data_IF_083342882164
#
_entry.id   IF_083342882164
#
_cell.length_a   1.000
_cell.length_b   1.000
_cell.length_c   1.000
_cell.angle_alpha   90.00
_cell.angle_beta   90.00
_cell.angle_gamma   90.00
#
_symmetry.space_group_name_H-M   'P 1'
#
loop_
_entity.id
_entity.type
_entity.pdbx_description
1 polymer ?
#
# COMPACT_ATOMS: atom_id res chain seq x y z
N UNK A 1 -53.60 14.97 -11.49
CA UNK A 1 -52.43 14.43 -12.54
C UNK A 1 -50.65 14.65 -12.15
N UNK A 2 -51.20 15.82 -13.18
CA UNK A 2 -49.36 16.39 -13.09
C UNK A 2 -48.61 16.96 -12.29
N UNK A 3 -49.05 17.04 -10.50
CA UNK A 3 -48.37 17.09 -8.98
C UNK A 3 -47.75 15.69 -9.13
N UNK A 4 -48.53 14.82 -8.69
CA UNK A 4 -47.90 13.48 -8.75
C UNK A 4 -46.78 12.89 -9.80
N UNK A 5 -47.31 13.28 -10.98
CA UNK A 5 -45.92 12.61 -12.04
C UNK A 5 -45.01 13.91 -11.96
N UNK A 6 -44.80 14.98 -11.64
CA UNK A 6 -43.85 15.78 -11.23
C UNK A 6 -43.06 15.27 -10.02
N UNK A 7 -43.49 14.87 -8.97
CA UNK A 7 -43.13 14.35 -7.52
C UNK A 7 -42.18 12.76 -7.98
N UNK A 8 -42.95 11.90 -9.00
CA UNK A 8 -42.12 10.99 -9.16
C UNK A 8 -40.88 11.12 -9.82
N UNK A 9 -40.97 12.01 -11.01
CA UNK A 9 -39.54 12.62 -11.25
C UNK A 9 -38.55 13.30 -10.80
N UNK A 10 -39.03 13.62 -9.82
CA UNK A 10 -38.09 14.14 -8.79
C UNK A 10 -37.14 13.24 -8.20
N UNK A 11 -38.42 12.05 -7.53
CA UNK A 11 -37.80 10.73 -6.68
C UNK A 11 -36.66 9.87 -8.00
N UNK A 12 -36.88 10.12 -9.08
CA UNK A 12 -36.44 9.08 -10.13
C UNK A 12 -34.69 10.01 -10.29
N UNK A 13 -34.77 11.34 -10.00
CA UNK A 13 -33.49 12.04 -10.52
C UNK A 13 -32.47 11.67 -8.85
N UNK A 14 -33.19 12.04 -7.78
CA UNK A 14 -32.83 11.73 -6.51
C UNK A 14 -31.92 10.15 -6.38
N UNK A 15 -32.86 9.28 -7.35
CA UNK A 15 -31.87 7.98 -7.33
C UNK A 15 -31.29 7.53 -8.37
N UNK A 16 -31.62 8.85 -9.17
CA UNK A 16 -29.66 8.58 -10.38
C UNK A 16 -28.65 9.19 -9.61
N UNK A 17 -29.15 10.31 -8.98
CA UNK A 17 -27.49 11.00 -8.20
C UNK A 17 -27.41 10.28 -7.15
N UNK A 18 -28.25 9.77 -6.15
CA UNK A 18 -27.17 8.85 -5.31
C UNK A 18 -26.70 7.52 -5.78
N UNK A 19 -27.13 7.06 -6.46
CA UNK A 19 -26.46 5.94 -7.36
C UNK A 19 -25.15 6.33 -7.99
N UNK A 20 -25.07 7.60 -8.37
CA UNK A 20 -23.67 8.22 -9.30
C UNK A 20 -22.84 8.26 -8.02
N UNK A 21 -23.23 9.42 -6.73
CA UNK A 21 -22.35 9.69 -5.57
C UNK A 21 -22.07 7.81 -5.20
N UNK A 22 -22.95 6.85 -4.88
CA UNK A 22 -22.64 6.02 -4.28
C UNK A 22 -21.36 5.36 -5.01
N UNK A 23 -21.52 5.02 -6.51
CA UNK A 23 -20.28 4.90 -7.82
C UNK A 23 -18.87 5.64 -6.95
N UNK A 24 -19.08 7.09 -7.60
CA UNK A 24 -17.73 7.45 -7.30
C UNK A 24 -16.87 7.62 -6.05
N UNK A 25 -18.04 7.32 -4.97
CA UNK A 25 -17.57 7.23 -3.27
C UNK A 25 -16.82 5.75 -3.69
N UNK A 26 -17.07 5.02 -4.15
CA UNK A 26 -17.11 3.37 -4.28
C UNK A 26 -15.41 3.33 -4.89
N UNK A 27 -15.16 4.40 -6.32
CA UNK A 27 -14.18 4.45 -7.17
C UNK A 27 -13.21 5.32 -6.12
N UNK A 28 -13.33 6.07 -5.30
CA UNK A 28 -12.35 6.56 -4.21
C UNK A 28 -11.82 5.91 -3.69
N UNK A 29 -12.75 5.08 -2.78
CA UNK A 29 -12.20 3.69 -1.54
C UNK A 29 -11.38 2.85 -2.05
N UNK A 30 -11.52 2.56 -3.52
CA UNK A 30 -10.54 1.21 -3.86
C UNK A 30 -9.66 1.88 -4.76
N UNK A 31 -8.77 3.22 -4.88
CA UNK A 31 -8.34 3.26 -5.57
C UNK A 31 -6.40 3.29 -5.15
N UNK A 32 -6.05 3.06 -5.54
CA UNK A 32 -4.23 2.12 -5.89
C UNK A 32 -3.54 2.72 -6.36
N UNK A 33 -2.41 2.99 -6.48
CA UNK A 33 -1.27 3.43 -6.99
C UNK A 33 0.05 2.51 -7.19
N UNK A 34 0.40 2.16 -8.07
CA UNK A 34 1.29 1.63 -8.20
C UNK A 34 2.61 2.18 -8.62
N UNK A 35 3.42 1.77 -8.09
CA UNK A 35 5.17 2.48 -8.21
C UNK A 35 6.12 1.03 -8.29
N UNK A 36 7.00 0.86 -9.29
CA UNK A 36 8.40 0.83 -9.76
C UNK A 36 9.45 0.99 -9.44
N UNK A 37 10.23 0.80 -8.85
CA UNK A 37 11.85 1.52 -8.64
C UNK A 37 12.76 0.48 -8.52
N UNK A 38 14.15 0.59 -9.21
CA UNK A 38 15.02 -0.09 -8.95
C UNK A 38 15.59 0.14 -8.06
N UNK A 39 16.68 -0.97 -7.10
CA UNK A 39 17.15 -0.67 -5.70
C UNK A 39 18.11 -0.27 -6.09
N UNK A 40 18.74 0.47 -5.03
CA UNK A 40 20.31 0.31 -5.18
C UNK A 40 20.81 -0.23 -3.59
N UNK A 41 21.72 -0.28 -2.89
CA UNK A 41 22.65 -1.08 -2.19
C UNK A 41 22.78 -0.27 -1.23
N UNK A 42 22.36 -0.39 -0.15
CA UNK A 42 22.30 0.42 1.02
C UNK A 42 23.82 0.08 1.66
N UNK A 43 24.33 -1.00 1.43
CA UNK A 43 25.89 -1.53 2.31
C UNK A 43 26.31 -2.55 1.32
N UNK A 44 27.78 -2.72 1.58
CA UNK A 44 28.15 -4.21 0.41
C UNK A 44 27.09 -5.45 -0.06
N UNK A 45 26.48 -5.57 -0.96
CA UNK A 45 25.55 -6.36 -1.22
C UNK A 45 24.28 -6.50 -0.70
N UNK A 46 23.57 -5.49 0.23
CA UNK A 46 22.91 -5.21 1.43
C UNK A 46 21.52 -4.63 0.23
N UNK A 47 20.78 -4.70 0.03
CA UNK A 47 19.23 -4.46 -1.03
C UNK A 47 18.46 -3.65 0.17
N UNK A 48 18.18 -4.20 1.08
CA UNK A 48 17.39 -3.81 1.87
C UNK A 48 17.28 -4.61 3.55
N UNK A 49 16.91 -3.59 4.20
CA UNK A 49 16.87 -3.58 5.82
C UNK A 49 14.94 -3.77 6.00
N UNK A 50 15.29 -5.42 7.12
CA UNK A 50 14.26 -5.70 7.48
C UNK A 50 13.59 -5.39 8.58
N UNK A 51 12.18 -5.25 9.13
CA UNK A 51 11.59 -5.52 10.45
C UNK A 51 10.73 -5.66 10.66
N UNK A 52 10.11 -6.08 11.85
CA UNK A 52 8.23 -6.29 12.27
C UNK A 52 8.18 -5.49 13.25
N UNK A 53 6.98 -4.78 13.60
CA UNK A 53 6.70 -3.55 14.70
C UNK A 53 5.40 -4.05 15.44
N UNK A 54 5.52 -4.74 16.77
CA UNK A 54 4.36 -5.79 17.43
C UNK A 54 3.74 -4.76 18.32
N UNK A 55 2.56 -4.78 18.46
CA UNK A 55 1.82 -4.00 19.38
C UNK A 55 0.84 -4.84 19.95
N UNK A 56 0.48 -5.00 21.41
CA UNK A 56 -0.53 -5.32 22.13
C UNK A 56 -2.01 -5.46 21.36
N UNK A 57 -2.04 -4.44 20.24
CA UNK A 57 -3.51 -4.46 19.77
C UNK A 57 -3.09 -5.01 17.85
N UNK A 58 -3.39 -5.86 17.92
CA UNK A 58 -3.06 -6.89 17.19
C UNK A 58 -3.14 -5.89 15.90
N UNK A 59 -4.12 -4.91 15.17
CA UNK A 59 -3.88 -4.47 14.13
C UNK A 59 -3.47 -2.86 13.86
N UNK A 60 -2.33 -3.14 14.85
CA UNK A 60 -1.22 -1.95 14.67
C UNK A 60 -0.02 -2.74 14.49
N UNK A 61 0.17 -4.40 14.67
CA UNK A 61 0.98 -4.60 14.07
C UNK A 61 1.55 -3.77 12.65
N UNK A 62 2.74 -3.90 12.17
CA UNK A 62 3.19 -3.36 10.36
C UNK A 62 4.45 -3.72 10.33
N UNK A 63 4.28 -4.10 9.09
CA UNK A 63 6.03 -4.79 8.40
C UNK A 63 6.65 -3.55 8.31
N UNK A 64 8.06 -2.96 8.49
CA UNK A 64 8.61 -1.74 8.13
C UNK A 64 9.96 -2.57 7.18
N UNK A 65 9.93 -1.70 5.78
CA UNK A 65 11.38 -2.03 4.96
C UNK A 65 12.00 -0.72 4.58
N UNK A 66 13.55 -0.64 5.12
CA UNK A 66 13.93 0.43 4.79
C UNK A 66 14.84 0.16 3.06
N UNK A 67 15.12 1.09 2.24
CA UNK A 67 15.54 0.47 1.10
C UNK A 67 15.81 2.04 -0.21
N UNK A 68 17.26 1.66 -0.74
CA UNK A 68 17.68 2.31 -1.35
C UNK A 68 17.30 2.94 -2.79
N UNK A 69 16.49 3.80 -3.16
CA UNK A 69 16.29 3.86 -4.44
C UNK A 69 16.51 5.65 -5.17
N UNK A 70 16.39 5.93 -6.26
CA UNK A 70 17.29 7.22 -6.39
C UNK A 70 17.89 8.36 -5.70
N UNK A 71 18.96 7.46 -5.07
CA UNK A 71 20.13 7.36 -4.24
C UNK A 71 19.66 8.15 -3.17
N UNK A 72 18.35 7.74 -2.42
CA UNK A 72 17.92 7.99 -0.97
C UNK A 72 17.28 7.25 -0.52
N UNK A 73 17.73 7.04 0.96
CA UNK A 73 16.90 5.63 1.74
C UNK A 73 15.37 5.85 2.06
N UNK A 74 14.79 4.94 1.91
CA UNK A 74 13.03 5.35 1.89
C UNK A 74 13.23 4.28 3.25
N UNK A 75 12.24 4.60 4.18
CA UNK A 75 11.43 3.81 5.07
C UNK A 75 10.04 3.70 4.62
N UNK A 76 9.72 2.74 4.15
CA UNK A 76 8.11 2.18 3.96
C UNK A 76 7.91 1.36 5.02
N UNK A 77 6.08 1.59 5.02
CA UNK A 77 5.10 0.61 6.33
C UNK A 77 4.21 -0.02 5.50
N UNK A 78 4.28 -1.33 5.59
CA UNK A 78 2.87 -1.96 5.10
C UNK A 78 3.06 -3.51 5.09
N UNK A 79 2.32 -3.80 4.27
CA UNK A 79 2.58 -6.00 4.56
C UNK A 79 3.68 -6.18 3.31
N UNK A 80 4.59 -6.91 3.72
CA UNK A 80 6.00 -6.96 2.94
C UNK A 80 6.01 -8.91 2.51
N UNK A 81 6.34 -8.03 1.12
CA UNK A 81 6.71 -10.13 0.87
C UNK A 81 7.99 -9.65 -0.05
N UNK A 82 8.81 -10.63 0.19
CA UNK A 82 10.64 -10.81 -0.35
C UNK A 82 10.32 -12.09 -1.29
N UNK A 83 10.85 -11.53 -2.27
CA UNK A 83 10.67 -12.41 -3.42
C UNK A 83 12.59 -12.65 -3.74
N UNK A 84 12.87 -13.90 -3.40
CA UNK A 84 14.57 -14.12 -3.63
C UNK A 84 14.80 -14.69 -5.41
N UNK A 85 15.28 -13.71 -5.93
CA UNK A 85 15.65 -13.77 -7.26
C UNK A 85 17.10 -13.37 -7.27
N UNK A 86 17.46 -13.92 -8.58
CA UNK A 86 19.21 -13.54 -9.21
C UNK A 86 18.87 -12.26 -10.19
N UNK A 87 17.61 -11.95 -10.05
CA UNK A 87 17.90 -10.47 -11.38
C UNK A 87 17.76 -9.05 -10.99
N UNK A 88 17.76 -8.05 -11.59
CA UNK A 88 18.01 -6.58 -11.27
C UNK A 88 16.91 -6.55 -9.91
N UNK A 89 17.60 -5.80 -8.65
CA UNK A 89 16.73 -5.59 -7.32
C UNK A 89 16.11 -4.94 -7.85
N UNK A 90 14.73 -4.80 -7.20
CA UNK A 90 13.50 -3.88 -7.64
C UNK A 90 12.42 -4.23 -6.51
N UNK A 91 12.20 -3.01 -6.74
CA UNK A 91 11.06 -2.50 -5.18
C UNK A 91 9.48 -2.54 -6.22
N UNK A 92 8.41 -2.94 -5.87
CA UNK A 92 6.74 -2.92 -6.34
C UNK A 92 5.86 -2.09 -4.88
N UNK A 93 5.41 -1.01 -5.14
CA UNK A 93 4.50 -0.39 -4.08
C UNK A 93 3.14 -0.36 -4.66
N UNK A 94 2.10 -0.99 -4.05
CA UNK A 94 0.62 -1.10 -4.49
C UNK A 94 0.66 0.39 -3.08
N UNK A 95 0.14 1.97 -3.37
CA UNK A 95 -0.10 2.38 -2.59
C UNK A 95 -1.78 2.69 -2.16
N UNK A 96 -1.87 1.64 -1.22
CA UNK A 96 -3.44 1.80 -0.69
C UNK A 96 -3.63 2.95 0.39
N UNK A 97 -4.36 3.69 0.41
CA UNK A 97 -5.14 4.83 1.27
C UNK A 97 -5.43 4.50 2.20
N UNK A 98 -5.11 3.49 3.31
CA UNK A 98 -4.78 2.97 4.37
C UNK A 98 -3.47 3.11 5.40
N UNK A 99 -3.98 3.34 6.74
CA UNK A 99 -2.77 3.22 7.48
C UNK A 99 -1.86 2.09 7.25
N UNK A 100 -0.28 2.04 7.38
CA UNK A 100 0.39 0.79 7.04
C UNK A 100 -0.63 -0.39 6.29
N UNK A 101 -1.38 -0.02 5.02
CA UNK A 101 -1.95 -0.75 3.94
C UNK A 101 -1.07 -0.94 2.76
N UNK A 102 -0.01 -0.50 2.60
CA UNK A 102 0.42 -0.36 1.33
C UNK A 102 0.84 -1.93 1.01
N UNK A 103 1.03 -2.56 -0.40
CA UNK A 103 1.38 -3.82 -0.40
C UNK A 103 2.83 -3.17 -0.60
N UNK A 104 4.04 -4.02 -0.44
CA UNK A 104 5.10 -3.44 -0.87
C UNK A 104 5.84 -5.35 -1.12
N UNK A 105 6.22 -5.58 -2.39
CA UNK A 105 7.18 -6.60 -3.19
C UNK A 105 8.14 -6.07 -3.20
N UNK A 106 9.50 -7.03 -2.89
CA UNK A 106 10.91 -6.61 -3.01
C UNK A 106 11.45 -7.75 -3.56
N UNK A 107 12.24 -7.70 -4.65
CA UNK A 107 12.61 -8.53 -5.24
C UNK A 107 14.34 -8.43 -4.93
N UNK A 108 14.78 -9.58 -4.74
CA UNK A 108 16.22 -9.11 -4.50
C UNK A 108 17.07 -10.50 -4.41
N UNK A 109 18.60 -10.56 -4.64
CA UNK A 109 19.35 -11.57 -4.14
C UNK A 109 19.06 -12.37 -3.05
N UNK A 110 19.44 -13.65 -2.85
CA UNK A 110 19.39 -14.50 -2.36
C UNK A 110 20.86 -13.95 -0.98
N UNK A 111 20.16 -13.43 0.35
CA UNK A 111 21.19 -13.11 1.11
C UNK A 111 21.84 -11.32 1.24
N UNK A 112 21.12 -10.81 0.57
CA UNK A 112 21.33 -9.34 0.51
C UNK A 112 19.79 -8.45 1.45
N UNK A 113 19.06 -9.47 2.02
CA UNK A 113 17.99 -8.78 3.08
C UNK A 113 18.66 -8.98 4.56
N UNK A 114 18.92 -7.78 5.09
CA UNK A 114 18.98 -7.62 6.56
C UNK A 114 18.17 -7.47 7.25
N UNK A 115 17.84 -9.08 8.37
CA UNK A 115 17.16 -8.80 9.08
C UNK A 115 17.37 -8.29 10.33
N UNK A 116 16.71 -7.57 11.26
CA UNK A 116 16.61 -6.81 12.30
C UNK A 116 15.89 -7.30 13.28
N UNK A 117 16.02 -7.20 14.44
CA UNK A 117 15.15 -7.99 15.77
C UNK A 117 13.88 -7.23 15.26
N UNK A 118 12.66 -7.75 15.81
CA UNK A 118 11.23 -7.16 15.53
C UNK A 118 11.46 -6.19 17.01
N UNK A 119 10.56 -5.63 16.94
CA UNK A 119 10.42 -4.10 18.17
C UNK A 119 8.69 -4.23 18.33
N UNK A 120 8.92 -4.55 19.83
CA UNK A 120 7.12 -4.08 20.61
C UNK A 120 7.41 -3.13 20.85
N UNK A 121 6.16 -2.38 20.56
CA UNK A 121 5.52 -1.12 21.34
C UNK A 121 4.59 -1.45 21.96
N UNK A 122 4.43 -0.86 23.66
CA UNK A 122 3.60 -1.23 24.59
C UNK A 122 2.05 -0.13 24.22
#
# INVERSE_FOLDING_TARGET
MKQIYMKKKIYMGLIVISIFLAIQSYRYCIWSEEYTYQLQEIDNGVYVQYHRVFSTVPADNYEVVQVCFNDTLHTLTGDVTIIYNNDVPQLSVTANHFVNGDEIIVYVPKGSVLHYNDVGVR
#
